data_IF_672403291547
#
_entry.id   IF_672403291547
#
_cell.length_a   1.000
_cell.length_b   1.000
_cell.length_c   1.000
_cell.angle_alpha   90.00
_cell.angle_beta   90.00
_cell.angle_gamma   90.00
#
_symmetry.space_group_name_H-M   'P 1'
#
loop_
_entity.id
_entity.type
_entity.pdbx_description
1 polymer ?
#
# COMPACT_ATOMS: atom_id res chain seq x y z
N UNK A 1 -8.38 -12.58 -9.79
CA UNK A 1 -8.85 -11.36 -9.83
C UNK A 1 -9.06 -11.19 -8.14
N UNK A 2 -8.62 -10.97 -7.17
CA UNK A 2 -9.00 -10.67 -5.26
C UNK A 2 -9.71 -9.70 -5.10
N UNK A 3 -10.85 -9.63 -4.15
CA UNK A 3 -11.17 -8.96 -3.65
C UNK A 3 -10.46 -8.43 -2.41
N UNK A 4 -10.09 -6.96 -2.08
CA UNK A 4 -9.08 -6.75 -1.06
C UNK A 4 -9.95 -5.63 -0.03
N UNK A 5 -10.37 -6.12 1.17
CA UNK A 5 -10.88 -4.78 2.56
C UNK A 5 -9.33 -4.29 3.28
N UNK A 6 -9.03 -3.42 3.39
CA UNK A 6 -8.10 -2.52 4.41
C UNK A 6 -8.84 -1.78 5.19
N UNK A 7 -8.85 -1.69 6.60
CA UNK A 7 -9.35 -1.41 7.50
C UNK A 7 -7.70 -0.79 8.65
N UNK A 8 -8.03 0.69 9.00
CA UNK A 8 -7.57 1.75 9.76
C UNK A 8 -8.54 2.38 10.51
N UNK A 9 -8.09 2.83 11.78
CA UNK A 9 -8.78 3.38 12.45
C UNK A 9 -10.49 3.38 12.22
N UNK A 10 -10.60 2.43 12.17
CA UNK A 10 -12.29 2.07 11.80
C UNK A 10 -13.01 2.39 10.73
N UNK A 11 -12.12 2.80 9.99
CA UNK A 11 -12.56 2.93 8.47
C UNK A 11 -12.12 1.98 7.50
N UNK A 12 -12.96 1.57 6.45
CA UNK A 12 -12.79 0.56 5.63
C UNK A 12 -12.69 0.67 4.26
N UNK A 13 -11.71 0.49 3.07
CA UNK A 13 -12.34 0.63 2.14
C UNK A 13 -11.40 -0.92 1.24
N UNK A 14 -12.30 -0.94 0.37
CA UNK A 14 -12.53 -2.46 -0.82
C UNK A 14 -12.06 -2.37 -1.87
N UNK A 15 -11.03 -2.91 -2.00
CA UNK A 15 -10.47 -2.66 -4.09
C UNK A 15 -9.82 -3.93 -4.76
N UNK A 16 -9.77 -3.96 -6.07
CA UNK A 16 -9.40 -4.96 -6.35
C UNK A 16 -8.15 -5.41 -6.46
N UNK A 17 -7.44 -6.63 -6.74
CA UNK A 17 -6.02 -6.50 -6.69
C UNK A 17 -5.78 -8.02 -7.55
N UNK A 18 -4.80 -7.85 -8.05
CA UNK A 18 -4.02 -9.37 -8.79
C UNK A 18 -2.67 -9.94 -7.54
N UNK A 19 -2.87 -11.24 -7.33
CA UNK A 19 -1.89 -11.52 -6.69
C UNK A 19 -1.12 -11.76 -7.85
N UNK A 20 0.65 -11.39 -7.46
CA UNK A 20 1.83 -11.48 -8.17
C UNK A 20 2.82 -12.20 -7.44
N UNK A 21 2.90 -13.07 -8.25
CA UNK A 21 4.06 -14.15 -7.75
C UNK A 21 5.96 -13.12 -7.86
N UNK A 22 5.78 -12.23 -8.61
CA UNK A 22 6.98 -11.51 -8.84
C UNK A 22 6.57 -10.43 -7.62
N UNK A 23 6.36 -10.13 -7.13
CA UNK A 23 6.10 -8.91 -5.88
C UNK A 23 6.81 -9.25 -4.58
N UNK A 24 8.37 -9.34 -4.91
CA UNK A 24 8.70 -9.22 -3.64
C UNK A 24 8.89 -8.64 -2.58
N UNK A 25 8.30 -7.25 -2.50
CA UNK A 25 8.43 -5.71 -2.03
C UNK A 25 8.18 -6.50 -0.74
N UNK A 26 9.06 -5.84 0.12
CA UNK A 26 8.72 -6.58 2.05
C UNK A 26 9.71 -5.58 2.51
N UNK A 27 8.92 -5.50 3.88
CA UNK A 27 10.07 -4.57 5.01
C UNK A 27 10.74 -5.38 5.06
N UNK A 28 12.44 -4.59 5.13
CA UNK A 28 13.56 -5.67 5.92
C UNK A 28 13.52 -5.54 7.10
N UNK A 29 13.44 -4.60 7.82
CA UNK A 29 13.55 -4.75 9.25
C UNK A 29 12.31 -5.92 10.05
N UNK A 30 11.18 -5.19 9.60
CA UNK A 30 9.93 -6.77 10.52
C UNK A 30 9.92 -7.96 9.24
N UNK A 31 10.45 -8.28 8.04
CA UNK A 31 10.17 -9.12 7.78
C UNK A 31 8.92 -9.24 6.56
N UNK A 32 7.87 -7.88 7.08
CA UNK A 32 6.16 -8.07 5.89
C UNK A 32 6.47 -7.94 5.13
N UNK A 33 6.24 -8.93 3.95
CA UNK A 33 5.84 -8.42 2.72
C UNK A 33 4.59 -6.86 2.62
N UNK A 34 4.43 -6.60 1.43
CA UNK A 34 3.97 -5.11 1.49
C UNK A 34 3.19 -5.58 -0.18
N UNK A 35 1.93 -4.58 -0.07
CA UNK A 35 1.36 -4.86 -1.39
C UNK A 35 1.85 -3.34 -2.37
N UNK A 36 1.50 -3.48 -3.58
CA UNK A 36 1.61 -2.10 -3.71
C UNK A 36 0.11 -1.83 -4.58
N UNK A 37 -0.39 -0.68 -3.61
CA UNK A 37 -1.65 0.22 -4.31
C UNK A 37 -1.32 1.47 -4.39
N UNK A 38 -2.80 1.84 -5.58
CA UNK A 38 -2.87 3.32 -5.69
C UNK A 38 -3.22 4.24 -5.06
N UNK A 39 -2.43 5.06 -5.13
CA UNK A 39 -2.64 5.96 -3.52
C UNK A 39 -4.56 6.46 -3.56
N UNK A 40 -5.02 6.72 -4.60
CA UNK A 40 -6.76 6.89 -4.47
C UNK A 40 -7.46 6.11 -4.12
N UNK A 41 -6.93 5.02 -4.29
CA UNK A 41 -7.42 3.54 -3.24
C UNK A 41 -7.95 3.40 -2.05
N UNK A 42 -6.91 4.05 -1.35
CA UNK A 42 -6.72 4.20 -0.29
C UNK A 42 -7.04 5.56 0.52
N UNK A 43 -7.10 6.80 0.02
CA UNK A 43 -7.24 7.79 0.46
C UNK A 43 -8.77 7.74 0.86
N UNK A 44 -9.95 6.81 1.15
CA UNK A 44 -10.97 7.41 2.02
C UNK A 44 -10.44 6.62 3.90
N UNK A 45 -9.24 5.94 3.82
CA UNK A 45 -8.86 5.51 4.92
C UNK A 45 -8.34 6.79 5.89
N UNK A 46 -7.77 8.03 5.43
CA UNK A 46 -7.40 9.14 5.61
C UNK A 46 -8.86 10.43 5.22
N UNK A 47 -9.44 10.42 6.07
CA UNK A 47 -10.12 11.64 5.59
C UNK A 47 -9.45 12.93 5.79
N UNK A 48 -8.48 13.16 6.66
CA UNK A 48 -8.00 14.53 7.11
C UNK A 48 -7.00 15.00 5.38
N UNK A 49 -7.14 13.92 4.49
CA UNK A 49 -6.04 14.21 3.44
C UNK A 49 -6.89 14.16 2.03
N UNK A 50 -6.66 14.98 1.40
CA UNK A 50 -7.44 15.57 0.19
C UNK A 50 -6.56 14.78 -0.80
N UNK A 51 -5.06 14.59 -0.62
CA UNK A 51 -4.11 13.93 -1.98
C UNK A 51 -2.72 13.96 -1.04
N UNK A 52 -1.99 13.29 -1.34
CA UNK A 52 -0.35 13.06 -1.09
C UNK A 52 0.69 13.91 -2.37
N UNK A 53 1.52 14.42 -1.43
CA UNK A 53 2.74 14.85 -2.30
C UNK A 53 3.35 13.46 -3.42
N UNK A 54 3.81 14.07 -4.48
CA UNK A 54 4.24 12.62 -5.51
C UNK A 54 5.75 12.38 -4.54
N UNK A 55 6.49 13.50 -4.39
CA UNK A 55 7.78 13.07 -3.45
C UNK A 55 7.35 11.79 -2.23
N UNK A 56 8.28 10.30 -2.55
CA UNK A 56 8.13 9.60 -1.79
C UNK A 56 8.11 10.26 -0.03
N UNK A 57 9.29 11.10 0.12
CA UNK A 57 9.77 11.33 1.37
C UNK A 57 9.28 12.17 2.44
N UNK A 58 8.10 13.25 1.24
CA UNK A 58 7.14 14.04 1.54
C UNK A 58 5.99 13.34 2.13
N UNK A 59 5.48 12.52 1.22
CA UNK A 59 4.28 11.53 1.61
C UNK A 59 4.51 11.05 2.77
N UNK A 60 5.75 10.44 3.03
CA UNK A 60 6.15 9.46 3.75
C UNK A 60 5.53 10.74 5.69
N UNK A 61 5.99 12.39 5.59
CA UNK A 61 5.99 13.08 6.33
C UNK A 61 4.99 13.31 6.46
N UNK A 62 3.50 13.57 5.55
CA UNK A 62 2.20 13.68 5.93
C UNK A 62 1.65 12.30 5.94
N UNK A 63 1.93 11.22 5.51
CA UNK A 63 1.33 10.19 6.22
C UNK A 63 1.45 9.85 7.70
N UNK A 64 2.82 10.01 8.05
CA UNK A 64 3.54 9.77 9.61
C UNK A 64 2.88 10.89 10.60
N UNK A 65 1.89 12.07 10.11
CA UNK A 65 1.69 13.41 10.93
C UNK A 65 0.36 12.52 11.14
N UNK A 66 -0.18 11.64 10.68
CA UNK A 66 -1.47 11.31 10.83
C UNK A 66 -1.49 10.47 12.67
N UNK A 67 -2.58 10.81 13.56
CA UNK A 67 -2.27 9.89 14.69
C UNK A 67 -2.80 8.28 14.14
N UNK A 68 -3.59 7.88 12.90
CA UNK A 68 -3.95 6.83 13.11
C UNK A 68 -2.52 5.66 11.94
N UNK A 69 -1.32 6.77 11.80
CA UNK A 69 -0.44 6.33 11.23
C UNK A 69 0.88 6.79 11.95
N UNK A 70 0.61 6.92 13.52
CA UNK A 70 1.89 6.77 14.43
C UNK A 70 2.79 5.53 14.59
N UNK A 71 3.70 5.18 14.09
CA UNK A 71 4.87 4.71 14.26
C UNK A 71 4.73 3.36 13.32
N UNK A 72 3.40 3.77 12.19
CA UNK A 72 3.17 2.85 11.04
C UNK A 72 3.55 2.76 9.60
N UNK A 73 4.77 3.69 9.66
CA UNK A 73 4.95 4.53 8.38
C UNK A 73 6.63 3.46 8.16
N UNK A 74 7.07 3.76 7.28
CA UNK A 74 8.08 2.98 6.41
C UNK A 74 8.43 3.59 4.91
N UNK A 75 9.77 4.25 4.68
CA UNK A 75 9.89 3.67 2.97
C UNK A 75 10.35 2.70 2.66
N UNK A 76 10.02 2.23 1.62
CA UNK A 76 10.52 0.50 1.13
C UNK A 76 10.95 1.14 -0.01
N UNK A 77 12.34 0.04 -0.08
CA UNK A 77 12.73 0.20 -1.66
C UNK A 77 12.28 -0.42 -2.79
N UNK A 78 11.99 0.25 -3.61
CA UNK A 78 11.16 -0.37 -4.75
C UNK A 78 11.64 -0.79 -6.23
N UNK A 79 11.89 -2.02 -6.55
CA UNK A 79 12.76 -1.99 -7.99
C UNK A 79 11.51 -2.35 -9.39
N UNK A 80 11.59 -1.53 -9.93
CA UNK A 80 11.27 -2.44 -11.65
C UNK A 80 12.06 -2.40 -12.52
N UNK A 81 12.01 -3.40 -13.22
CA UNK A 81 12.49 -2.86 -14.86
C UNK A 81 13.00 -1.92 -15.35
N UNK A 82 14.13 -1.33 -15.28
CA UNK A 82 14.73 -0.42 -15.77
C UNK A 82 14.36 1.06 -14.97
N UNK A 83 14.00 0.70 -13.46
CA UNK A 83 14.21 2.01 -12.28
C UNK A 83 14.89 1.58 -11.08
N UNK A 84 16.19 2.47 -10.65
CA UNK A 84 16.89 1.82 -9.68
C UNK A 84 16.42 3.23 -8.81
N UNK A 85 16.48 2.45 -7.28
CA UNK A 85 16.36 3.23 -6.42
C UNK A 85 15.24 3.92 -6.71
N UNK A 86 14.70 3.84 -7.01
CA UNK A 86 13.07 4.33 -6.50
C UNK A 86 12.72 3.48 -4.96
N UNK A 87 11.61 5.12 -4.03
CA UNK A 87 11.01 4.55 -3.26
C UNK A 87 9.48 5.10 -2.55
N UNK A 88 9.10 3.67 -2.24
CA UNK A 88 7.43 3.87 -1.79
C UNK A 88 7.70 4.31 -0.35
N UNK A 89 6.36 5.20 -0.19
CA UNK A 89 5.81 5.25 1.36
C UNK A 89 4.88 4.26 1.48
N UNK A 90 5.01 3.65 2.39
CA UNK A 90 4.03 2.63 2.99
C UNK A 90 3.58 2.60 4.56
N UNK A 91 2.70 2.15 4.81
CA UNK A 91 1.87 1.95 6.16
C UNK A 91 1.42 0.56 6.63
N UNK A 92 0.87 0.40 7.58
CA UNK A 92 0.70 -0.60 8.28
C UNK A 92 -0.86 -0.44 8.38
N UNK A 93 -1.73 -1.00 7.58
CA UNK A 93 -3.01 -1.13 8.76
C UNK A 93 -3.27 -1.98 9.79
N UNK A 94 -4.19 -1.29 10.02
CA UNK A 94 -5.26 -2.92 10.94
C UNK A 94 -5.26 -4.44 10.43
N UNK A 95 -6.38 -4.22 9.49
CA UNK A 95 -6.21 -5.40 8.98
C UNK A 95 -6.38 -5.28 7.04
N UNK A 96 -5.90 -6.22 6.62
CA UNK A 96 -6.21 -6.38 5.78
C UNK A 96 -6.35 -8.06 4.94
N UNK A 97 -7.77 -8.08 4.69
CA UNK A 97 -8.83 -9.25 4.49
C UNK A 97 -8.64 -9.36 3.05
N UNK A 98 -8.32 -10.74 2.17
CA UNK A 98 -8.48 -11.21 1.26
C UNK A 98 -9.03 -11.85 1.21
N UNK A 99 -10.27 -11.77 -0.05
CA UNK A 99 -11.56 -12.57 -0.24
C UNK A 99 -11.97 -13.46 1.53
N UNK A 100 -11.91 -12.11 2.59
CA UNK A 100 -12.75 -13.08 3.41
C UNK A 100 -11.51 -13.26 4.56
N UNK A 101 -10.41 -13.73 4.07
CA UNK A 101 -9.50 -14.47 4.97
C UNK A 101 -8.11 -13.33 5.28
N UNK A 102 -7.50 -12.97 7.04
CA UNK A 102 -6.72 -12.27 7.08
C UNK A 102 -5.40 -12.00 6.24
N UNK A 103 -5.01 -11.61 6.07
CA UNK A 103 -3.17 -11.50 5.67
C UNK A 103 -2.63 -10.56 6.09
N UNK A 104 -1.68 -10.46 7.24
CA UNK A 104 -0.76 -9.35 7.42
C UNK A 104 -0.20 -8.68 6.38
N UNK A 105 -0.09 -7.81 6.38
CA UNK A 105 1.20 -6.50 5.13
C UNK A 105 0.82 -5.11 5.35
N UNK A 106 2.10 -4.68 4.81
CA UNK A 106 2.03 -3.00 4.53
C UNK A 106 1.81 -2.99 3.25
N UNK A 107 1.18 -1.82 3.31
CA UNK A 107 0.46 -1.25 1.79
C UNK A 107 1.51 -0.31 1.66
N UNK A 108 2.20 -0.43 0.33
CA UNK A 108 3.01 0.62 -0.37
C UNK A 108 2.02 1.47 -1.49
N UNK A 109 2.51 2.77 -1.44
CA UNK A 109 1.62 3.35 -2.27
C UNK A 109 2.43 3.66 -3.15
N UNK A 110 1.30 3.54 -4.88
CA UNK A 110 1.94 4.48 -5.84
C UNK A 110 1.01 5.81 -6.19
N UNK A 111 2.29 6.57 -6.90
CA UNK A 111 1.57 7.86 -7.33
C UNK A 111 0.95 7.62 -8.63
N UNK A 112 1.28 5.77 -9.01
CA UNK A 112 0.94 5.97 -10.82
C UNK A 112 -0.61 4.71 -10.64
N UNK A 113 -0.89 4.80 -11.64
CA UNK A 113 -2.05 4.03 -12.27
C UNK A 113 -1.41 2.74 -12.42
N UNK A 114 -1.83 1.43 -11.69
CA UNK A 114 -0.74 0.27 -11.63
C UNK A 114 -1.57 -0.42 -13.16
N UNK A 115 -2.75 0.09 -13.46
CA UNK A 115 -3.24 -0.73 -14.83
C UNK A 115 -3.57 0.64 -15.81
N UNK A 116 -3.74 0.68 -17.25
CA UNK A 116 -4.09 2.06 -17.94
C UNK A 116 -5.82 1.37 -18.14
N UNK A 117 -6.55 0.52 -17.56
CA UNK A 117 -8.12 0.11 -17.88
C UNK A 117 -8.54 0.20 -16.82
N UNK A 118 -7.89 0.59 -15.73
CA UNK A 118 -8.65 0.55 -14.37
C UNK A 118 -9.07 -1.06 -13.44
N UNK A 119 -8.47 -2.03 -14.37
CA UNK A 119 -8.94 -3.78 -13.84
C UNK A 119 -8.09 -3.31 -12.40
N UNK A 120 -7.45 -3.68 -12.06
CA UNK A 120 -7.23 -3.65 -10.45
C UNK A 120 -6.44 -2.21 -10.15
N UNK A 121 -6.29 -2.17 -8.91
CA UNK A 121 -5.88 -0.80 -8.01
C UNK A 121 -4.83 -1.43 -7.00
N UNK A 122 -4.48 -2.45 -7.16
CA UNK A 122 -3.29 -2.96 -5.65
C UNK A 122 -2.84 -4.35 -6.44
N UNK A 123 -1.88 -4.63 -6.52
CA UNK A 123 -0.81 -6.07 -6.45
C UNK A 123 -0.64 -6.38 -5.43
N UNK A 124 -0.80 -7.69 -5.19
CA UNK A 124 -0.40 -8.47 -3.68
C UNK A 124 0.93 -9.28 -3.65
N UNK A 125 1.51 -9.17 -2.70
CA UNK A 125 2.51 -10.12 -2.59
C UNK A 125 1.99 -11.72 -3.22
N UNK A 126 3.37 -12.64 -3.12
CA UNK A 126 2.64 -13.94 -3.51
C UNK A 126 2.19 -14.67 -1.82
N UNK A 127 1.52 -15.71 -1.67
CA UNK A 127 0.79 -16.11 -0.49
C UNK A 127 1.98 -17.22 -0.20
N UNK A 128 2.13 -16.48 1.39
CA UNK A 128 2.96 -17.26 1.54
C UNK A 128 2.28 -18.62 2.57
#
# INVERSE_FOLDING_TARGET
MRTVTVTLAGRSTTVRALRDSGNDLHDPVSGLPAAVVERAAVLPLFPALHALPDDAVQALSVLGALPECTGRVVLLPYRAVGVTGALLPAFRPDSVMIDGAPEPMLLALSAQALTSDGAFSMVLPPKS
#
